data_IF_721280919709
#
_entry.id   IF_721280919709
#
_cell.length_a   1.000
_cell.length_b   1.000
_cell.length_c   1.000
_cell.angle_alpha   90.00
_cell.angle_beta   90.00
_cell.angle_gamma   90.00
#
_symmetry.space_group_name_H-M   'P 1'
#
loop_
_entity.id
_entity.type
_entity.pdbx_description
1 polymer ?
#
# COMPACT_ATOMS: atom_id res chain seq x y z
N UNK A 1 31.21 -35.30 48.63
CA UNK A 1 30.05 -34.55 48.28
C UNK A 1 29.78 -33.47 48.48
N UNK A 2 30.16 -32.34 49.35
CA UNK A 2 30.01 -31.03 49.26
C UNK A 2 31.02 -30.11 48.05
N UNK A 3 31.88 -30.14 48.17
CA UNK A 3 33.22 -30.16 46.50
C UNK A 3 32.80 -30.04 45.84
N UNK A 4 31.95 -31.59 45.23
CA UNK A 4 31.62 -31.66 43.69
C UNK A 4 30.01 -30.83 44.02
N UNK A 5 29.51 -30.43 44.69
CA UNK A 5 28.49 -29.79 44.47
C UNK A 5 28.72 -28.15 43.92
N UNK A 6 29.87 -27.70 45.10
CA UNK A 6 30.15 -26.43 44.77
C UNK A 6 30.75 -26.05 43.02
N UNK A 7 31.48 -27.01 42.84
CA UNK A 7 32.58 -27.44 41.34
C UNK A 7 31.19 -27.15 40.29
N UNK A 8 30.33 -28.21 41.00
CA UNK A 8 29.02 -28.46 39.60
C UNK A 8 28.45 -26.66 39.59
N UNK A 9 28.22 -26.14 40.96
CA UNK A 9 27.47 -24.75 41.41
C UNK A 9 28.38 -23.79 40.49
N UNK A 10 29.40 -23.86 40.92
CA UNK A 10 30.79 -22.70 39.94
C UNK A 10 30.52 -23.01 37.91
N UNK A 11 30.71 -24.22 37.76
CA UNK A 11 30.78 -24.38 36.10
C UNK A 11 29.19 -24.08 35.86
N UNK A 12 28.58 -24.04 35.93
CA UNK A 12 27.44 -23.85 35.73
C UNK A 12 26.76 -22.31 35.75
N UNK A 13 27.55 -21.48 36.43
CA UNK A 13 27.05 -20.28 36.73
C UNK A 13 28.19 -19.35 35.75
N UNK A 14 29.13 -20.21 35.64
CA UNK A 14 30.11 -19.99 34.50
C UNK A 14 29.69 -19.98 32.99
N UNK A 15 29.19 -21.39 33.24
CA UNK A 15 28.00 -21.49 31.78
C UNK A 15 27.19 -20.33 31.72
N UNK A 16 26.42 -20.03 32.29
CA UNK A 16 24.98 -19.31 32.81
C UNK A 16 25.70 -17.84 31.82
N UNK A 17 26.50 -17.32 32.91
CA UNK A 17 27.67 -16.46 32.76
C UNK A 17 27.77 -16.03 31.35
N UNK A 18 28.86 -16.79 30.80
CA UNK A 18 29.08 -16.91 28.97
C UNK A 18 27.80 -17.15 28.41
N UNK A 19 26.64 -17.56 28.82
CA UNK A 19 25.56 -17.27 27.67
C UNK A 19 24.96 -16.58 27.67
N UNK A 20 25.08 -15.61 28.89
CA UNK A 20 24.25 -13.90 29.24
C UNK A 20 25.19 -13.14 28.20
N UNK A 21 26.81 -13.17 28.53
CA UNK A 21 27.66 -12.88 27.55
C UNK A 21 27.28 -12.73 26.49
N UNK A 22 27.86 -13.91 26.02
CA UNK A 22 27.59 -14.08 24.52
C UNK A 22 25.90 -13.54 23.76
N UNK A 23 25.32 -13.75 24.81
CA UNK A 23 23.55 -13.21 24.38
C UNK A 23 23.53 -11.83 23.81
N UNK A 24 23.97 -11.28 24.90
CA UNK A 24 23.89 -9.90 25.41
C UNK A 24 24.78 -8.90 24.48
N UNK A 25 26.12 -9.08 24.34
CA UNK A 25 27.95 -9.02 23.73
C UNK A 25 27.36 -9.00 22.08
N UNK A 26 26.76 -10.31 21.61
CA UNK A 26 26.38 -10.05 20.18
C UNK A 26 25.13 -9.33 19.85
N UNK A 27 24.36 -8.82 20.84
CA UNK A 27 23.25 -8.22 20.29
C UNK A 27 23.34 -6.92 20.56
N UNK A 28 24.80 -6.18 21.42
CA UNK A 28 25.91 -4.99 21.45
C UNK A 28 26.14 -4.65 20.20
N UNK A 29 27.48 -5.65 20.00
CA UNK A 29 27.90 -5.70 18.38
C UNK A 29 27.12 -5.71 17.36
N UNK A 30 26.33 -6.42 17.36
CA UNK A 30 25.37 -5.96 15.87
C UNK A 30 24.39 -4.70 15.97
N UNK A 31 24.30 -4.24 17.37
CA UNK A 31 23.51 -2.80 17.02
C UNK A 31 24.82 -1.72 17.26
N UNK A 32 25.52 -1.91 17.50
CA UNK A 32 26.50 -0.59 17.22
C UNK A 32 27.02 -0.28 15.97
N UNK A 33 26.76 -1.12 15.39
CA UNK A 33 27.41 -0.46 13.81
C UNK A 33 26.39 -0.08 12.65
N UNK A 34 24.87 -0.17 13.47
CA UNK A 34 23.75 0.04 12.33
C UNK A 34 23.38 -0.62 11.13
N UNK A 35 23.65 -1.62 11.27
CA UNK A 35 23.82 -3.03 10.29
C UNK A 35 25.12 -3.24 9.39
N UNK A 36 26.11 -2.33 9.76
CA UNK A 36 27.62 -2.80 8.72
C UNK A 36 28.12 -4.23 9.70
N UNK A 37 28.12 -4.90 10.57
CA UNK A 37 28.45 -5.61 11.80
C UNK A 37 28.02 -6.97 11.17
N UNK A 38 26.16 -6.33 10.81
CA UNK A 38 25.64 -7.63 9.94
C UNK A 38 26.14 -8.32 8.64
N UNK A 39 25.94 -6.77 8.15
CA UNK A 39 26.90 -7.17 6.23
C UNK A 39 28.22 -8.16 6.53
N UNK A 40 28.99 -7.69 7.62
CA UNK A 40 30.05 -8.62 6.94
C UNK A 40 30.47 -9.79 7.44
N UNK A 41 29.28 -10.42 8.05
CA UNK A 41 28.94 -11.61 8.02
C UNK A 41 27.52 -12.38 7.03
N UNK A 42 26.82 -11.25 6.72
CA UNK A 42 25.66 -11.76 5.47
C UNK A 42 25.70 -10.71 4.52
N UNK A 43 25.29 -11.20 3.57
CA UNK A 43 25.04 -11.00 2.13
C UNK A 43 24.12 -10.22 2.02
N UNK A 44 23.98 -9.28 2.84
CA UNK A 44 23.38 -7.61 2.80
C UNK A 44 23.73 -6.11 2.74
N UNK A 45 25.32 -6.60 2.48
CA UNK A 45 25.71 -4.85 2.03
C UNK A 45 24.90 -4.34 1.36
N UNK A 46 24.27 -4.62 0.09
CA UNK A 46 23.91 -3.80 -0.70
C UNK A 46 22.31 -3.21 0.39
N UNK A 47 21.72 -3.92 1.38
CA UNK A 47 20.41 -3.54 1.96
C UNK A 47 20.69 -2.60 2.46
N UNK A 48 21.79 -3.06 3.50
CA UNK A 48 22.88 -1.85 4.74
C UNK A 48 22.94 -0.82 4.26
N UNK A 49 23.55 -0.22 2.68
CA UNK A 49 24.08 0.73 2.03
C UNK A 49 22.49 1.47 1.67
N UNK A 50 21.50 0.70 1.04
CA UNK A 50 20.30 1.57 0.17
C UNK A 50 19.71 2.25 1.88
N UNK A 51 19.50 1.37 2.45
CA UNK A 51 18.89 1.69 4.39
C UNK A 51 19.41 3.07 4.59
N UNK A 52 21.23 3.24 4.76
CA UNK A 52 21.95 4.24 5.11
C UNK A 52 22.07 5.38 3.81
N UNK A 53 21.20 4.82 3.28
CA UNK A 53 20.97 6.40 2.01
C UNK A 53 19.54 6.54 1.89
N UNK A 54 18.62 6.17 2.90
CA UNK A 54 17.62 6.29 2.54
C UNK A 54 17.11 7.34 3.96
N UNK A 55 15.70 7.87 3.97
CA UNK A 55 15.34 8.82 4.87
C UNK A 55 15.45 8.47 6.43
N UNK A 56 15.19 6.83 6.45
CA UNK A 56 15.52 5.97 8.02
C UNK A 56 17.19 6.37 8.21
N UNK A 57 18.25 6.47 7.62
CA UNK A 57 19.37 6.00 7.62
C UNK A 57 20.25 6.05 8.96
N UNK A 58 19.38 7.05 9.67
CA UNK A 58 19.77 7.05 11.37
C UNK A 58 18.89 5.58 12.08
N UNK A 59 18.32 5.11 11.34
CA UNK A 59 17.48 3.73 12.49
C UNK A 59 18.64 2.75 12.61
N UNK A 60 18.68 1.77 13.67
CA UNK A 60 19.04 0.98 13.75
C UNK A 60 17.93 -0.59 12.87
N UNK A 61 18.49 -1.74 12.38
CA UNK A 61 18.02 -2.49 11.78
C UNK A 61 16.78 -3.39 12.55
N UNK A 62 17.39 -2.95 14.16
CA UNK A 62 16.12 -3.87 14.89
C UNK A 62 15.31 -3.05 15.72
N UNK A 63 15.17 -1.48 15.33
CA UNK A 63 14.11 -0.77 15.20
C UNK A 63 12.58 -0.81 14.31
N UNK A 64 13.19 -1.80 13.23
CA UNK A 64 11.69 -2.33 12.22
C UNK A 64 11.78 -3.78 11.82
N UNK A 65 12.96 -4.58 12.18
CA UNK A 65 13.14 -5.54 11.98
C UNK A 65 12.95 -6.49 13.60
N UNK A 66 11.99 -7.78 13.29
CA UNK A 66 12.55 -8.43 14.77
C UNK A 66 13.19 -9.61 14.14
N UNK A 67 14.25 -10.21 15.26
CA UNK A 67 14.53 -11.29 15.19
C UNK A 67 14.60 -11.62 16.70
N UNK A 68 13.60 -13.19 16.28
CA UNK A 68 13.52 -14.22 17.10
C UNK A 68 14.76 -14.94 17.67
N UNK A 69 14.61 -15.05 19.07
CA UNK A 69 15.68 -16.44 19.23
C UNK A 69 15.74 -17.55 18.38
N UNK A 70 14.75 -18.20 17.84
CA UNK A 70 14.13 -18.87 16.99
C UNK A 70 14.76 -18.61 15.59
N UNK A 71 14.83 -17.36 15.42
CA UNK A 71 15.39 -16.87 13.82
C UNK A 71 17.00 -17.00 13.95
N UNK A 72 17.58 -16.13 14.77
CA UNK A 72 19.25 -16.45 15.53
C UNK A 72 19.59 -17.80 15.18
N UNK A 73 18.93 -18.97 15.47
CA UNK A 73 19.19 -20.17 15.73
C UNK A 73 19.24 -21.16 14.26
N UNK A 74 18.02 -20.38 13.56
CA UNK A 74 18.20 -21.26 12.41
C UNK A 74 19.02 -20.62 12.03
N UNK A 75 19.27 -19.55 11.62
CA UNK A 75 20.50 -18.71 10.50
C UNK A 75 21.92 -19.38 11.09
N UNK A 76 22.26 -19.41 12.23
CA UNK A 76 23.45 -20.14 12.93
C UNK A 76 23.05 -21.84 12.22
N UNK A 77 21.70 -22.60 12.13
CA UNK A 77 22.46 -23.75 11.42
C UNK A 77 22.33 -23.53 10.07
N UNK A 78 21.48 -22.48 9.43
CA UNK A 78 21.51 -22.60 8.00
C UNK A 78 23.12 -22.17 7.70
N UNK A 79 24.00 -21.54 8.08
CA UNK A 79 25.14 -20.74 7.97
C UNK A 79 26.15 -21.64 8.64
N UNK A 80 25.78 -22.72 9.05
CA UNK A 80 26.85 -23.81 9.53
C UNK A 80 26.88 -25.12 9.00
N UNK A 81 25.49 -25.56 8.13
CA UNK A 81 24.71 -26.45 8.13
C UNK A 81 23.87 -26.70 6.77
N UNK A 82 23.33 -25.51 6.24
CA UNK A 82 22.78 -25.25 5.24
C UNK A 82 23.18 -24.90 3.85
N UNK A 83 22.10 -25.08 3.16
CA UNK A 83 22.32 -24.72 1.46
C UNK A 83 21.93 -23.36 2.08
N UNK A 84 22.27 -22.25 0.92
CA UNK A 84 22.39 -20.74 1.16
C UNK A 84 20.64 -20.33 0.14
N UNK A 85 20.04 -20.65 1.39
CA UNK A 85 18.51 -19.55 0.68
C UNK A 85 18.51 -18.84 -0.85
N UNK A 86 18.06 -19.16 -2.02
CA UNK A 86 18.14 -18.54 -3.20
C UNK A 86 17.73 -16.49 -2.67
N UNK A 87 16.93 -16.55 -1.94
CA UNK A 87 16.81 -14.97 -1.63
C UNK A 87 16.21 -14.55 0.03
N UNK A 88 16.70 -13.38 0.64
CA UNK A 88 15.67 -13.49 1.65
C UNK A 88 14.26 -12.68 1.57
N UNK A 89 13.58 -13.51 1.92
CA UNK A 89 11.91 -13.45 1.69
C UNK A 89 11.22 -12.63 2.75
N UNK A 90 10.65 -11.23 2.65
CA UNK A 90 9.85 -11.28 4.09
C UNK A 90 8.58 -12.05 4.35
N UNK A 91 8.42 -12.42 5.50
CA UNK A 91 6.76 -13.20 5.37
C UNK A 91 6.09 -12.19 5.99
N UNK A 92 4.68 -12.76 5.57
CA UNK A 92 3.69 -12.01 6.56
C UNK A 92 3.49 -11.83 7.83
N UNK A 93 4.33 -12.89 8.93
CA UNK A 93 4.48 -12.31 10.42
C UNK A 93 5.63 -10.88 10.35
N UNK A 94 6.40 -11.34 9.69
CA UNK A 94 7.48 -10.28 9.71
C UNK A 94 7.15 -8.71 9.54
N UNK A 95 6.37 -8.55 8.30
CA UNK A 95 5.80 -7.41 7.62
C UNK A 95 4.62 -7.24 9.09
N UNK A 96 3.81 -8.01 9.42
CA UNK A 96 2.95 -7.45 10.48
C UNK A 96 3.55 -6.64 11.45
N UNK A 97 4.42 -7.91 12.35
CA UNK A 97 5.55 -6.93 12.87
C UNK A 97 6.13 -5.41 13.19
N UNK A 98 6.55 -5.73 11.83
CA UNK A 98 7.47 -4.03 11.38
C UNK A 98 5.88 -2.82 11.60
N UNK A 99 4.97 -3.52 11.03
CA UNK A 99 3.83 -2.34 11.18
C UNK A 99 3.85 -1.34 12.48
N UNK A 100 3.81 -2.38 13.24
CA UNK A 100 3.55 -2.01 14.66
C UNK A 100 4.93 -1.11 15.43
N UNK A 101 6.16 -1.50 15.20
CA UNK A 101 7.09 -0.60 14.68
C UNK A 101 7.01 0.59 14.06
N UNK A 102 6.76 0.39 12.95
CA UNK A 102 6.36 1.87 12.12
C UNK A 102 5.38 2.96 12.83
N UNK A 103 4.88 2.58 13.32
CA UNK A 103 3.59 3.08 14.52
C UNK A 103 4.08 3.92 15.16
N UNK A 104 5.25 3.31 15.87
CA UNK A 104 6.05 4.57 17.05
C UNK A 104 6.66 5.25 16.94
N UNK A 105 6.96 5.56 15.07
CA UNK A 105 7.71 7.14 14.76
C UNK A 105 6.48 7.38 14.18
N UNK A 106 5.76 6.70 13.63
CA UNK A 106 4.64 7.47 12.25
C UNK A 106 3.21 7.69 12.71
N UNK A 107 3.21 7.84 14.06
CA UNK A 107 1.81 8.19 14.67
C UNK A 107 0.85 8.70 13.75
N UNK A 108 1.16 9.40 13.11
CA UNK A 108 0.01 10.20 12.18
C UNK A 108 -0.72 9.64 10.98
N UNK A 109 0.35 9.11 10.22
CA UNK A 109 0.33 8.38 8.92
C UNK A 109 -0.56 7.46 9.58
N UNK A 110 0.13 6.39 10.48
CA UNK A 110 -0.58 4.88 10.87
C UNK A 110 -2.18 5.47 11.65
N UNK A 111 -2.05 6.09 12.17
CA UNK A 111 -3.74 6.39 12.59
C UNK A 111 -4.55 6.99 11.57
N UNK A 112 -4.40 7.79 10.48
CA UNK A 112 -4.57 8.02 8.87
C UNK A 112 -5.23 6.70 8.26
N UNK A 113 -4.04 5.75 8.54
CA UNK A 113 -4.34 4.42 7.60
C UNK A 113 -5.70 3.79 8.13
N UNK A 114 -5.28 3.40 9.45
CA UNK A 114 -6.31 2.70 10.14
C UNK A 114 -7.36 3.07 10.44
N UNK A 115 -7.79 4.59 10.25
CA UNK A 115 -9.12 5.03 10.03
C UNK A 115 -9.70 4.59 8.67
N UNK A 116 -8.69 4.62 7.72
CA UNK A 116 -9.47 4.39 6.23
C UNK A 116 -9.43 3.01 5.79
N UNK A 117 -10.05 2.67 4.54
CA UNK A 117 -10.26 1.37 4.20
C UNK A 117 -9.11 0.85 3.54
N UNK A 118 -8.48 1.53 3.42
CA UNK A 118 -6.99 0.34 3.73
C UNK A 118 -6.64 -0.40 4.50
N UNK A 119 -7.06 0.09 5.72
CA UNK A 119 -6.87 -1.02 6.65
C UNK A 119 -8.03 -2.06 6.79
N UNK A 120 -8.06 -2.25 5.78
CA UNK A 120 -9.14 -3.62 5.45
C UNK A 120 -8.63 -4.90 6.04
N UNK A 121 -9.40 -5.74 6.65
CA UNK A 121 -8.72 -6.80 7.45
C UNK A 121 -9.34 -7.76 6.56
N UNK A 122 -8.19 -9.36 6.76
CA UNK A 122 -9.04 -10.47 5.98
C UNK A 122 -9.90 -10.89 6.31
N UNK A 123 -10.42 -10.36 7.44
CA UNK A 123 -11.93 -10.65 7.37
C UNK A 123 -13.07 -9.97 6.62
N UNK A 124 -12.97 -8.97 6.93
CA UNK A 124 -13.67 -8.01 6.07
C UNK A 124 -13.69 -7.62 4.48
N UNK A 125 -12.26 -8.63 4.15
CA UNK A 125 -12.21 -8.71 2.66
C UNK A 125 -12.56 -9.91 2.08
N UNK A 126 -11.88 -11.33 2.87
CA UNK A 126 -12.57 -12.26 1.90
C UNK A 126 -13.33 -13.14 2.17
N UNK A 127 -14.32 -12.54 3.58
CA UNK A 127 -15.84 -12.86 3.79
C UNK A 127 -16.81 -12.26 3.75
N UNK A 128 -16.29 -11.30 2.99
CA UNK A 128 -17.78 -10.54 2.06
C UNK A 128 -18.81 -11.42 1.35
N UNK A 129 -19.90 -11.33 2.29
CA UNK A 129 -20.81 -11.73 1.43
C UNK A 129 -21.17 -11.67 0.25
N UNK A 130 -21.35 -9.88 -0.08
CA UNK A 130 -22.09 -9.54 -0.80
C UNK A 130 -20.81 -9.58 -2.19
N UNK A 131 -19.26 -9.23 -2.00
CA UNK A 131 -18.75 -9.51 -3.26
C UNK A 131 -18.36 -11.06 -3.81
N UNK A 132 -18.35 -12.22 -2.70
CA UNK A 132 -18.41 -13.76 -2.91
C UNK A 132 -19.46 -14.15 -3.55
N UNK A 133 -20.48 -13.75 -3.24
CA UNK A 133 -22.00 -13.73 -3.90
C UNK A 133 -21.57 -13.92 -5.44
N UNK A 134 -21.53 -12.74 -5.67
CA UNK A 134 -20.78 -12.35 -7.53
C UNK A 134 -19.88 -12.81 -7.78
N UNK A 135 -18.57 -12.87 -7.22
CA UNK A 135 -17.85 -13.94 -7.39
C UNK A 135 -16.67 -14.53 -7.33
N UNK A 136 -16.34 -15.47 -7.60
CA UNK A 136 -15.57 -16.63 -6.77
C UNK A 136 -13.66 -15.92 -6.87
N UNK A 137 -13.54 -16.21 -5.25
CA UNK A 137 -12.07 -15.23 -5.04
C UNK A 137 -11.05 -16.52 -5.84
N UNK A 138 -10.15 -15.94 -5.73
CA UNK A 138 -9.20 -16.25 -6.97
C UNK A 138 -7.66 -15.71 -6.01
N UNK A 139 -6.68 -16.59 -6.68
CA UNK A 139 -5.58 -15.84 -5.79
C UNK A 139 -4.80 -14.44 -6.38
N UNK A 140 -5.40 -13.83 -7.79
CA UNK A 140 -5.70 -12.52 -8.10
C UNK A 140 -5.98 -11.20 -6.93
N UNK A 141 -6.93 -11.48 -6.09
CA UNK A 141 -6.93 -11.32 -5.11
C UNK A 141 -5.60 -10.40 -4.36
N UNK A 142 -4.36 -11.73 -3.60
CA UNK A 142 -3.37 -11.69 -3.41
C UNK A 142 -2.29 -10.18 -4.14
N UNK A 143 -2.50 -9.86 -5.67
CA UNK A 143 -2.25 -8.87 -5.80
C UNK A 143 -2.31 -7.73 -5.19
N UNK A 144 -3.39 -7.33 -4.58
CA UNK A 144 -3.52 -6.00 -3.79
C UNK A 144 -3.73 -6.71 -1.99
N UNK A 145 -4.48 -7.48 -1.65
CA UNK A 145 -5.10 -7.87 -0.49
C UNK A 145 -4.37 -9.58 0.28
N UNK A 146 -3.44 -9.33 0.93
CA UNK A 146 -2.50 -10.38 1.65
C UNK A 146 -1.07 -10.16 0.48
N UNK A 147 -0.55 -9.38 0.39
CA UNK A 147 0.59 -9.44 -0.50
C UNK A 147 1.68 -9.87 -0.24
N UNK A 148 1.61 -10.28 1.02
CA UNK A 148 2.83 -11.00 1.94
C UNK A 148 2.52 -12.42 2.30
N UNK A 149 1.16 -12.79 2.30
CA UNK A 149 0.81 -13.81 2.83
C UNK A 149 1.09 -14.59 1.53
N UNK A 150 1.95 -15.69 2.12
CA UNK A 150 2.86 -16.94 1.40
C UNK A 150 1.76 -18.21 1.40
N UNK A 151 1.15 -18.58 0.17
CA UNK A 151 -0.04 -19.23 -0.02
C UNK A 151 -0.83 -19.09 -1.15
N UNK A 152 -2.14 -20.18 -1.49
CA UNK A 152 -3.04 -20.08 -2.31
C UNK A 152 -4.54 -19.04 -1.65
N UNK A 153 -5.39 -18.35 -2.09
CA UNK A 153 -6.59 -18.07 -1.64
C UNK A 153 -7.07 -19.06 -1.02
N UNK A 154 -7.37 -20.16 -1.78
CA UNK A 154 -7.42 -21.26 -0.60
C UNK A 154 -7.11 -21.80 0.18
N UNK A 155 -5.73 -21.37 0.93
CA UNK A 155 -5.45 -21.65 1.88
C UNK A 155 -5.78 -20.26 2.86
N UNK A 156 -6.20 -19.28 2.84
CA UNK A 156 -6.98 -18.22 3.33
C UNK A 156 -8.44 -18.61 3.94
N UNK A 157 -9.61 -18.81 2.71
CA UNK A 157 -10.85 -18.68 2.86
C UNK A 157 -10.99 -20.03 1.99
N UNK A 158 -12.18 -20.68 3.05
CA UNK A 158 -13.30 -21.61 2.42
C UNK A 158 -14.89 -21.34 2.58
N UNK A 159 -15.37 -21.77 1.53
CA UNK A 159 -15.10 -22.51 0.35
C UNK A 159 -15.01 -21.86 -0.78
N UNK A 160 -14.40 -22.07 -1.92
CA UNK A 160 -13.84 -21.47 -2.54
C UNK A 160 -14.85 -21.47 -4.20
N UNK A 161 -16.09 -21.42 -3.42
CA UNK A 161 -16.76 -20.91 -4.18
C UNK A 161 -18.19 -19.15 -3.83
N UNK A 162 -19.16 -19.10 -4.90
CA UNK A 162 -20.04 -18.22 -4.80
C UNK A 162 -21.42 -18.29 -3.50
N UNK A 163 -21.53 -20.09 -3.37
CA UNK A 163 -22.41 -20.38 -2.36
C UNK A 163 -22.34 -19.86 -1.10
N UNK A 164 -20.94 -20.00 -0.27
CA UNK A 164 -20.53 -19.48 1.20
C UNK A 164 -20.95 -20.96 2.00
N UNK A 165 -21.09 -20.74 3.32
CA UNK A 165 -20.72 -19.53 4.04
C UNK A 165 -18.64 -19.49 4.14
N UNK A 166 -18.30 -17.94 3.96
CA UNK A 166 -17.03 -18.36 3.70
C UNK A 166 -16.63 -17.87 4.72
N UNK A 167 -15.36 -18.78 5.56
CA UNK A 167 -14.95 -18.63 6.64
C UNK A 167 -13.51 -18.83 6.53
N UNK A 168 -12.65 -17.73 7.31
CA UNK A 168 -11.01 -18.24 7.43
C UNK A 168 -10.61 -19.34 7.79
N UNK A 169 -9.60 -19.79 7.41
CA UNK A 169 -9.00 -21.06 7.93
C UNK A 169 -7.79 -20.61 8.79
N UNK A 170 -7.26 -19.72 8.93
CA UNK A 170 -6.59 -18.72 9.51
C UNK A 170 -7.16 -17.96 10.29
N UNK A 171 -7.86 -18.44 11.36
CA UNK A 171 -8.73 -16.94 12.55
C UNK A 171 -7.72 -16.17 12.85
N UNK A 172 -6.49 -16.39 13.13
CA UNK A 172 -5.57 -15.80 13.52
C UNK A 172 -5.13 -14.44 12.69
N UNK A 173 -5.80 -14.42 11.49
CA UNK A 173 -4.96 -13.32 10.54
C UNK A 173 -6.86 -12.38 10.52
N UNK A 174 -7.96 -12.60 10.85
CA UNK A 174 -8.46 -12.02 10.96
C UNK A 174 -9.10 -10.65 10.80
N UNK A 175 -8.23 -10.17 11.95
CA UNK A 175 -8.41 -8.75 12.23
C UNK A 175 -7.18 -8.48 11.82
N UNK A 176 -6.20 -9.06 11.31
CA UNK A 176 -4.86 -8.47 10.61
C UNK A 176 -5.43 -7.39 9.11
N UNK A 177 -3.95 -6.67 8.66
CA UNK A 177 -4.89 -5.74 7.95
C UNK A 177 -4.21 -6.33 6.72
N UNK A 178 -4.71 -6.11 5.48
CA UNK A 178 -4.24 -7.00 3.88
C UNK A 178 -3.82 -5.98 3.49
N UNK A 179 -3.44 -5.10 3.48
CA UNK A 179 -2.64 -4.26 2.86
C UNK A 179 -2.09 -3.21 4.02
N UNK A 180 -0.74 -3.65 4.55
CA UNK A 180 0.12 -3.30 5.11
C UNK A 180 1.29 -1.61 4.49
N UNK A 181 1.61 -1.29 5.33
CA UNK A 181 2.18 0.68 4.77
C UNK A 181 3.22 0.21 3.42
N UNK A 182 3.89 -1.07 3.62
CA UNK A 182 4.96 -1.45 2.76
C UNK A 182 4.21 -2.06 1.70
N UNK A 183 3.17 -2.66 1.40
CA UNK A 183 2.50 -2.29 -0.05
C UNK A 183 2.54 -1.35 -0.61
N UNK A 184 2.72 -0.17 -0.19
CA UNK A 184 2.91 1.40 -1.09
C UNK A 184 3.84 1.94 -0.85
N UNK A 185 4.81 1.33 0.47
CA UNK A 185 6.33 2.03 0.88
C UNK A 185 7.22 1.36 0.60
N UNK A 186 8.22 1.56 -0.25
CA UNK A 186 9.57 1.50 -0.22
C UNK A 186 10.73 1.27 0.81
N UNK A 187 11.22 0.48 1.81
CA UNK A 187 12.00 1.39 2.95
C UNK A 187 13.61 1.37 2.21
N UNK A 188 13.93 0.14 1.70
CA UNK A 188 15.67 0.05 1.81
C UNK A 188 15.84 0.54 0.57
N UNK A 189 16.17 1.62 0.46
CA UNK A 189 16.52 1.93 -0.80
C UNK A 189 17.53 3.15 -0.81
N UNK A 190 18.26 3.65 -1.56
CA UNK A 190 18.96 4.86 -2.00
C UNK A 190 18.22 5.57 -2.18
N UNK A 191 18.48 6.88 -1.65
CA UNK A 191 17.72 8.50 -2.10
C UNK A 191 18.64 9.10 -2.31
N UNK A 192 18.73 10.36 -2.80
CA UNK A 192 19.39 11.16 -2.53
C UNK A 192 19.08 12.37 -1.14
N UNK A 193 19.79 12.96 -0.41
CA UNK A 193 19.58 13.49 1.00
C UNK A 193 19.19 14.65 0.47
N UNK A 194 17.61 14.67 1.08
CA UNK A 194 16.94 15.90 1.56
C UNK A 194 17.78 16.98 1.46
N UNK A 195 18.40 18.14 0.65
CA UNK A 195 19.07 18.95 1.58
C UNK A 195 18.09 20.46 1.50
N UNK A 196 18.34 20.96 2.15
CA UNK A 196 18.05 22.78 2.48
C UNK A 196 18.20 23.56 1.18
N UNK A 197 16.69 23.54 1.00
CA UNK A 197 16.99 24.85 0.27
C UNK A 197 17.80 25.80 0.06
N UNK A 198 18.75 26.38 -0.60
CA UNK A 198 19.54 27.86 -0.86
C UNK A 198 19.29 28.97 -0.11
N UNK A 199 17.87 28.88 -1.13
CA UNK A 199 17.38 30.08 -1.16
C UNK A 199 16.17 29.91 0.33
N UNK A 200 15.48 31.39 0.83
CA UNK A 200 13.84 31.14 1.96
C UNK A 200 13.36 30.53 1.36
N UNK A 201 12.41 30.77 -0.50
CA UNK A 201 11.34 30.50 -1.18
C UNK A 201 11.74 28.90 -1.68
N UNK A 202 11.38 28.02 -1.39
CA UNK A 202 11.45 26.54 -1.99
C UNK A 202 10.61 26.66 -3.25
N UNK A 203 11.61 25.96 -4.32
CA UNK A 203 11.11 25.84 -5.80
C UNK A 203 10.40 24.60 -5.74
N UNK A 204 10.10 24.25 -6.61
CA UNK A 204 8.83 23.16 -6.96
C UNK A 204 10.18 22.03 -7.29
N UNK A 205 9.88 20.90 -5.98
CA UNK A 205 10.74 19.56 -5.41
C UNK A 205 10.62 18.38 -6.36
N UNK A 206 11.06 17.30 -6.37
CA UNK A 206 10.77 16.17 -7.19
C UNK A 206 8.91 15.89 -6.85
N UNK A 207 8.49 15.90 -8.40
CA UNK A 207 7.14 15.88 -8.25
C UNK A 207 6.74 14.12 -7.59
N UNK A 208 7.07 13.27 -7.03
CA UNK A 208 6.82 12.64 -6.42
C UNK A 208 7.88 12.30 -4.71
N UNK A 209 7.22 11.75 -3.56
CA UNK A 209 7.85 11.25 -2.79
C UNK A 209 8.42 10.18 -3.27
N UNK A 210 9.69 10.29 -3.60
CA UNK A 210 10.47 8.79 -3.80
C UNK A 210 10.12 7.29 -3.18
N UNK A 211 9.88 7.60 -1.65
CA UNK A 211 9.15 6.21 -1.16
C UNK A 211 7.83 5.67 -1.37
N UNK A 212 7.50 6.08 -2.46
CA UNK A 212 6.04 5.64 -2.78
C UNK A 212 6.50 4.63 -4.02
N UNK A 213 6.06 3.36 -3.83
CA UNK A 213 6.14 1.79 -4.30
C UNK A 213 5.39 1.28 -4.35
N UNK A 214 4.71 0.09 -5.87
CA UNK A 214 4.34 -0.57 -5.11
C UNK A 214 4.93 -2.52 -5.02
N UNK A 215 4.72 -2.81 -4.03
CA UNK A 215 5.27 -4.15 -3.77
C UNK A 215 4.60 -5.22 -5.11
N UNK A 216 5.26 -5.76 -5.50
CA UNK A 216 4.64 -6.99 -6.46
C UNK A 216 4.78 -8.41 -6.16
N UNK A 217 3.97 -9.04 -5.73
CA UNK A 217 3.92 -10.00 -4.80
C UNK A 217 4.69 -11.50 -5.93
N UNK A 218 4.86 -10.81 -6.88
CA UNK A 218 4.73 -12.12 -7.84
C UNK A 218 6.31 -12.04 -8.06
N UNK A 219 6.75 -10.88 -7.94
CA UNK A 219 8.20 -10.51 -8.00
C UNK A 219 9.27 -10.57 -6.70
N UNK A 220 8.30 -10.21 -5.76
CA UNK A 220 8.75 -10.08 -4.54
C UNK A 220 9.37 -8.79 -4.52
N UNK A 221 9.18 -8.23 -5.02
CA UNK A 221 10.06 -6.76 -5.55
C UNK A 221 9.23 -5.10 -5.36
N UNK A 222 9.98 -4.37 -4.71
CA UNK A 222 9.13 -2.71 -5.03
C UNK A 222 9.50 -2.40 -6.34
N UNK A 223 8.21 -1.43 -7.05
CA UNK A 223 8.71 -0.81 -8.19
C UNK A 223 8.31 0.59 -7.94
N UNK A 224 9.25 1.60 -8.11
CA UNK A 224 8.99 2.78 -7.63
C UNK A 224 7.36 3.62 -8.64
N UNK A 225 6.39 4.54 -8.23
CA UNK A 225 5.22 4.95 -8.17
C UNK A 225 5.85 5.56 -10.09
N UNK A 226 6.76 6.16 -10.12
CA UNK A 226 7.63 6.64 -11.34
C UNK A 226 7.77 5.85 -12.19
N UNK A 227 7.93 4.31 -11.94
CA UNK A 227 8.19 3.35 -13.05
C UNK A 227 7.49 2.63 -13.18
N UNK A 228 5.92 2.72 -12.74
CA UNK A 228 4.80 2.07 -13.03
C UNK A 228 3.84 2.73 -14.16
N UNK A 229 3.23 2.25 -15.22
CA UNK A 229 2.40 2.42 -16.37
C UNK A 229 1.38 3.18 -16.14
N UNK A 230 0.83 4.28 -16.18
CA UNK A 230 -0.50 4.84 -15.91
C UNK A 230 -1.17 4.26 -17.28
N UNK A 231 -2.26 3.48 -17.03
CA UNK A 231 -3.35 2.49 -18.08
C UNK A 231 -3.69 3.47 -19.07
N UNK A 232 -4.24 3.59 -20.64
CA UNK A 232 -5.11 4.53 -21.74
C UNK A 232 -5.90 3.74 -21.18
N UNK A 233 -6.94 4.44 -21.08
CA UNK A 233 -8.57 4.50 -20.73
C UNK A 233 -9.56 5.06 -21.56
N UNK A 234 -10.70 4.45 -21.41
CA UNK A 234 -12.05 4.84 -22.47
C UNK A 234 -13.48 4.72 -21.95
N UNK A 235 -14.41 5.80 -22.00
CA UNK A 235 -15.65 5.81 -21.96
C UNK A 235 -15.90 5.21 -23.13
N UNK A 236 -16.57 4.22 -23.36
CA UNK A 236 -17.31 3.80 -24.91
C UNK A 236 -15.59 3.69 -26.04
N UNK A 237 -16.48 4.66 -26.87
CA UNK A 237 -15.71 4.67 -28.06
C UNK A 237 -14.41 6.07 -27.87
N UNK A 238 -14.41 7.00 -26.66
CA UNK A 238 -13.78 7.84 -26.43
C UNK A 238 -12.90 7.67 -25.81
N UNK A 239 -11.78 7.81 -25.53
CA UNK A 239 -10.08 8.17 -25.00
C UNK A 239 -10.15 9.32 -23.89
N UNK A 240 -10.22 8.73 -23.28
CA UNK A 240 -10.06 9.88 -21.44
C UNK A 240 -9.03 10.54 -21.20
N UNK A 241 -8.73 11.69 -20.71
CA UNK A 241 -7.43 12.12 -20.65
C UNK A 241 -7.59 11.66 -19.11
N UNK A 242 -5.87 11.27 -18.74
CA UNK A 242 -5.86 10.72 -17.35
C UNK A 242 -4.92 11.28 -17.01
N UNK A 243 -5.02 11.93 -15.60
CA UNK A 243 -3.59 13.08 -15.59
C UNK A 243 -2.56 12.06 -15.38
N UNK A 244 -1.13 12.82 -15.76
CA UNK A 244 0.06 12.03 -15.55
C UNK A 244 0.61 12.24 -14.59
N UNK A 245 -0.03 12.71 -12.89
CA UNK A 245 0.56 12.04 -11.73
C UNK A 245 1.06 10.92 -11.53
N UNK A 246 2.54 10.40 -11.27
CA UNK A 246 2.52 9.50 -11.68
C UNK A 246 2.73 8.88 -10.33
N UNK A 247 2.29 9.52 -8.88
CA UNK A 247 1.57 8.56 -7.53
C UNK A 247 0.30 7.96 -7.88
N UNK A 248 -0.30 8.35 -8.78
CA UNK A 248 -1.68 7.65 -8.77
C UNK A 248 -1.66 6.10 -9.79
N UNK A 249 -0.10 5.67 -10.45
CA UNK A 249 0.33 4.83 -11.24
C UNK A 249 0.51 3.75 -9.93
N UNK A 250 0.56 3.96 -8.76
CA UNK A 250 0.34 2.57 -7.52
C UNK A 250 -1.18 2.56 -7.36
N UNK A 251 -2.04 3.59 -7.36
CA UNK A 251 -3.38 3.14 -6.83
C UNK A 251 -4.18 2.57 -8.25
N UNK A 252 -3.55 2.60 -9.37
CA UNK A 252 -3.91 1.94 -10.67
C UNK A 252 -3.60 0.24 -10.52
N UNK A 253 -2.70 -0.36 -9.64
CA UNK A 253 -2.34 -1.45 -9.42
C UNK A 253 -3.63 -2.38 -9.00
N UNK A 254 -4.17 -1.42 -8.18
CA UNK A 254 -5.88 -2.30 -6.96
C UNK A 254 -6.33 -1.65 -7.85
N UNK A 255 -6.68 -0.11 -7.76
CA UNK A 255 -8.08 0.20 -8.80
C UNK A 255 -7.76 0.21 -10.26
N UNK A 256 -7.79 -0.66 -10.92
CA UNK A 256 -7.77 -0.51 -12.36
C UNK A 256 -8.61 -1.45 -12.89
N UNK A 257 -9.18 -0.85 -13.98
CA UNK A 257 -10.48 -1.40 -14.39
C UNK A 257 -9.60 -2.91 -15.21
N UNK A 258 -11.26 -3.72 -15.49
CA UNK A 258 -11.43 -4.64 -15.68
C UNK A 258 -11.51 -4.94 -17.44
N UNK A 259 -10.63 -6.40 -17.57
CA UNK A 259 -11.23 -6.65 -19.67
C UNK A 259 -12.52 -6.78 -19.78
N UNK A 260 -12.74 -5.87 -20.70
CA UNK A 260 -13.81 -5.73 -21.31
C UNK A 260 -14.59 -7.67 -21.32
N UNK A 261 -15.71 -7.47 -20.63
CA UNK A 261 -16.45 -9.01 -20.43
C UNK A 261 -16.49 -9.26 -22.07
N UNK A 262 -16.44 -10.84 -22.21
CA UNK A 262 -16.39 -11.10 -23.53
C UNK A 262 -17.83 -11.02 -24.09
N UNK A 263 -18.55 -10.93 -23.66
CA UNK A 263 -20.20 -10.65 -24.40
C UNK A 263 -20.69 -8.94 -24.42
N UNK A 264 -19.70 -8.25 -23.80
CA UNK A 264 -20.08 -6.79 -23.66
C UNK A 264 -20.32 -6.19 -24.75
N UNK A 265 -20.85 -5.07 -25.31
CA UNK A 265 -21.02 -4.06 -26.46
C UNK A 265 -19.41 -4.04 -26.55
N UNK A 266 -18.61 -3.15 -25.24
CA UNK A 266 -17.15 -3.12 -25.89
C UNK A 266 -16.15 -4.29 -26.18
N UNK A 267 -16.03 -4.87 -25.83
CA UNK A 267 -15.75 -6.47 -26.20
C UNK A 267 -16.19 -6.61 -28.44
N UNK A 268 -17.75 -6.77 -28.29
CA UNK A 268 -17.57 -6.57 -29.49
C UNK A 268 -17.10 -5.49 -30.80
N UNK A 269 -17.46 -4.10 -30.05
CA UNK A 269 -17.02 -3.33 -30.89
C UNK A 269 -15.32 -2.93 -30.57
N UNK A 270 -14.62 -3.77 -30.33
CA UNK A 270 -12.77 -3.89 -29.83
C UNK A 270 -12.81 -2.66 -29.44
N UNK A 271 -13.26 -2.10 -28.67
CA UNK A 271 -13.00 -1.28 -27.76
C UNK A 271 -11.93 -1.69 -26.59
N UNK A 272 -10.78 -0.70 -26.08
CA UNK A 272 -9.82 -0.90 -25.29
C UNK A 272 -10.31 -0.63 -23.88
N UNK A 273 -9.46 -1.17 -22.97
CA UNK A 273 -9.62 -0.98 -21.36
C UNK A 273 -10.81 -0.18 -21.37
N UNK A 274 -11.81 -0.15 -20.23
CA UNK A 274 -12.88 0.69 -20.05
C UNK A 274 -13.00 0.90 -18.88
N UNK A 275 -13.17 2.40 -18.62
CA UNK A 275 -12.80 2.88 -17.17
C UNK A 275 -14.91 2.64 -16.24
N UNK A 276 -14.81 2.28 -15.19
CA UNK A 276 -15.91 2.45 -14.79
C UNK A 276 -16.24 0.83 -14.59
N UNK A 277 -15.49 -0.02 -14.60
CA UNK A 277 -15.74 -1.45 -14.49
C UNK A 277 -14.44 -2.44 -12.98
N UNK A 278 -15.14 -3.25 -12.62
CA UNK A 278 -14.85 -3.60 -11.35
C UNK A 278 -14.64 -3.20 -9.79
N UNK A 279 -13.31 -2.52 -9.75
CA UNK A 279 -12.76 -1.39 -8.52
C UNK A 279 -12.32 -0.49 -9.03
N UNK A 280 -12.61 -0.40 -10.44
CA UNK A 280 -11.91 1.32 -10.91
C UNK A 280 -12.42 2.27 -10.36
N UNK A 281 -11.77 3.37 -9.82
CA UNK A 281 -11.59 4.59 -9.82
C UNK A 281 -12.08 6.02 -10.29
N UNK A 282 -10.86 5.14 -11.80
CA UNK A 282 -10.92 6.60 -12.98
C UNK A 282 -11.79 7.34 -12.80
N UNK A 283 -11.65 8.83 -12.77
CA UNK A 283 -12.41 10.05 -12.84
C UNK A 283 -13.03 9.99 -14.17
N UNK A 284 -14.18 10.47 -14.61
CA UNK A 284 -14.86 10.56 -15.94
C UNK A 284 -15.68 11.72 -15.95
N UNK A 285 -16.55 12.58 -17.15
CA UNK A 285 -17.34 13.56 -16.95
C UNK A 285 -16.41 15.13 -16.35
N UNK A 286 -17.44 14.85 -15.21
CA UNK A 286 -17.00 16.40 -14.53
C UNK A 286 -15.38 16.58 -13.89
N UNK A 287 -15.04 15.57 -13.98
CA UNK A 287 -13.48 15.05 -12.91
C UNK A 287 -12.95 14.33 -13.79
N UNK A 288 -12.59 14.36 -15.17
CA UNK A 288 -12.08 13.55 -16.47
C UNK A 288 -10.64 14.80 -16.55
N UNK A 289 -9.27 13.79 -16.48
CA UNK A 289 -7.90 14.59 -16.34
C UNK A 289 -7.57 14.76 -14.86
N UNK A 290 -8.82 14.74 -13.71
CA UNK A 290 -7.78 14.94 -12.20
C UNK A 290 -7.20 13.23 -11.94
N UNK A 291 -6.15 13.80 -10.88
CA UNK A 291 -5.36 12.07 -10.40
C UNK A 291 -6.20 12.07 -9.25
N UNK A 292 -6.03 10.75 -8.90
CA UNK A 292 -6.88 10.32 -7.51
C UNK A 292 -6.63 11.44 -6.44
N UNK A 293 -5.67 11.52 -6.30
CA UNK A 293 -4.83 12.16 -5.08
C UNK A 293 -4.93 13.66 -5.41
N UNK A 294 -5.71 14.64 -6.67
CA UNK A 294 -6.06 15.59 -6.01
C UNK A 294 -7.53 15.53 -5.16
N UNK A 295 -8.59 14.39 -5.34
CA UNK A 295 -9.58 14.00 -4.66
C UNK A 295 -9.07 13.56 -3.30
N UNK A 296 -8.85 12.09 -2.83
CA UNK A 296 -8.03 11.79 -1.52
C UNK A 296 -6.82 11.90 -0.78
N UNK A 297 -6.66 12.26 0.02
CA UNK A 297 -5.77 12.00 1.44
C UNK A 297 -4.91 10.88 1.17
N UNK A 298 -3.98 10.25 1.27
CA UNK A 298 -3.36 9.24 0.73
C UNK A 298 -3.23 8.00 1.67
N UNK A 299 -3.62 8.35 2.68
CA UNK A 299 -4.06 7.36 3.45
C UNK A 299 -4.62 6.48 4.34
N UNK A 300 -5.58 7.96 4.81
CA UNK A 300 -6.77 7.07 4.83
C UNK A 300 -8.07 7.57 4.10
N UNK A 301 -7.57 7.93 1.93
CA UNK A 301 -8.36 8.04 1.40
C UNK A 301 -9.55 9.06 1.42
N UNK A 302 -9.61 9.91 2.38
CA UNK A 302 -10.39 10.63 2.88
C UNK A 302 -10.69 11.78 1.37
N UNK A 303 -12.12 12.00 0.92
CA UNK A 303 -12.13 13.32 -0.34
C UNK A 303 -12.41 14.38 0.98
N UNK A 304 -13.06 14.39 1.52
CA UNK A 304 -14.17 15.82 2.20
C UNK A 304 -13.41 17.20 2.13
N UNK A 305 -12.59 17.34 2.66
CA UNK A 305 -11.46 18.64 2.24
C UNK A 305 -11.51 19.14 0.69
N UNK A 306 -11.07 18.15 -0.37
CA UNK A 306 -10.72 18.43 -1.26
C UNK A 306 -11.50 19.28 -2.37
N UNK A 307 -13.04 19.08 -1.96
CA UNK A 307 -13.95 20.12 -2.89
C UNK A 307 -13.52 21.24 -2.93
N UNK A 308 -13.51 21.54 -1.87
CA UNK A 308 -13.19 23.04 -1.92
C UNK A 308 -11.46 24.19 -2.13
N UNK A 309 -11.28 22.69 -2.61
CA UNK A 309 -9.78 23.76 -3.17
C UNK A 309 -10.02 23.82 -4.78
N UNK A 310 -11.17 23.23 -5.25
CA UNK A 310 -11.52 23.58 -6.63
C UNK A 310 -13.07 24.36 -7.07
N UNK A 311 -13.44 24.18 -5.81
CA UNK A 311 -15.02 24.56 -6.12
C UNK A 311 -14.82 25.51 -4.82
N UNK A 312 -15.82 26.84 -5.41
CA UNK A 312 -16.72 27.35 -6.66
C UNK A 312 -15.41 27.41 -8.10
N UNK A 313 -14.30 27.50 -7.66
CA UNK A 313 -13.38 28.36 -8.77
C UNK A 313 -13.27 27.59 -10.05
N UNK A 314 -13.54 26.55 -10.33
CA UNK A 314 -13.61 25.46 -11.45
C UNK A 314 -14.87 25.09 -11.55
N UNK A 315 -16.02 25.27 -10.95
CA UNK A 315 -17.40 25.17 -10.90
C UNK A 315 -18.15 26.02 -11.79
N UNK A 316 -18.89 25.04 -13.21
CA UNK A 316 -19.96 26.18 -14.13
C UNK A 316 -21.29 26.17 -13.64
N UNK A 317 -21.86 25.35 -12.51
CA UNK A 317 -22.95 25.17 -12.61
C UNK A 317 -23.34 26.06 -10.95
N UNK A 318 -22.55 26.61 -10.36
CA UNK A 318 -22.80 27.44 -9.03
C UNK A 318 -23.61 26.48 -7.92
N UNK A 319 -23.60 25.63 -7.87
CA UNK A 319 -24.13 24.46 -6.63
C UNK A 319 -23.02 24.11 -5.52
N UNK A 320 -23.67 24.35 -4.57
CA UNK A 320 -22.64 23.11 -3.31
C UNK A 320 -22.02 21.55 -3.42
N UNK A 321 -21.50 21.79 -4.23
CA UNK A 321 -21.21 20.34 -4.65
C UNK A 321 -20.70 19.29 -3.53
N UNK A 322 -20.48 19.69 -2.65
CA UNK A 322 -20.80 18.74 -1.73
C UNK A 322 -21.94 18.32 -1.13
N UNK A 323 -22.99 18.83 -1.86
CA UNK A 323 -24.46 18.55 -1.38
C UNK A 323 -25.41 18.29 -2.61
N UNK A 324 -24.51 17.78 -3.72
CA UNK A 324 -25.38 17.43 -4.87
C UNK A 324 -25.06 15.69 -4.22
N UNK A 325 -26.43 15.34 -5.52
CA UNK A 325 -27.05 13.79 -5.27
C UNK A 325 -25.78 13.04 -5.75
N UNK A 326 -24.31 12.81 -4.60
CA UNK A 326 -23.72 12.06 -5.46
C UNK A 326 -23.42 10.75 -3.98
N UNK A 327 -22.32 10.35 -4.66
CA UNK A 327 -21.66 9.16 -3.71
C UNK A 327 -21.40 10.09 -2.79
N UNK A 328 -20.55 11.01 -2.52
CA UNK A 328 -19.95 11.34 -1.54
C UNK A 328 -20.92 12.01 -0.63
N UNK A 329 -21.83 12.44 -0.85
CA UNK A 329 -22.94 12.92 -0.14
C UNK A 329 -23.88 11.89 0.51
N UNK A 330 -24.58 10.65 -0.38
CA UNK A 330 -24.79 9.64 0.01
C UNK A 330 -24.37 8.53 -0.65
N UNK A 331 -23.73 7.28 -0.10
CA UNK A 331 -23.29 6.37 -0.26
C UNK A 331 -23.83 5.39 -1.69
N UNK A 332 -25.30 5.83 -1.14
CA UNK A 332 -26.45 5.07 -1.95
C UNK A 332 -26.89 5.55 -3.36
N UNK A 333 -26.51 7.14 -3.23
CA UNK A 333 -26.62 7.68 -4.65
C UNK A 333 -26.62 6.67 -6.02
N UNK A 334 -27.10 7.28 -6.90
CA UNK A 334 -26.85 6.37 -8.46
C UNK A 334 -25.99 6.93 -9.11
N UNK A 335 -25.68 8.25 -8.42
CA UNK A 335 -24.71 9.43 -9.01
C UNK A 335 -23.35 8.99 -8.73
N UNK A 336 -22.61 7.93 -9.44
CA UNK A 336 -21.38 7.76 -8.47
C UNK A 336 -20.21 9.16 -8.79
N UNK A 337 -19.59 9.46 -8.24
CA UNK A 337 -18.69 10.99 -7.97
C UNK A 337 -17.56 10.83 -9.02
N UNK A 338 -17.02 9.71 -9.03
CA UNK A 338 -15.77 9.33 -10.10
C UNK A 338 -16.71 9.88 -11.86
N UNK A 339 -17.60 9.79 -12.06
CA UNK A 339 -18.01 9.20 -13.25
C UNK A 339 -19.49 10.21 -13.61
N UNK A 340 -19.49 10.99 -12.81
CA UNK A 340 -20.93 11.90 -12.94
C UNK A 340 -20.74 13.22 -13.84
N UNK A 341 -21.30 13.35 -14.29
CA UNK A 341 -21.58 14.04 -16.08
C UNK A 341 -22.65 15.37 -15.26
N UNK A 342 -22.39 16.29 -16.22
CA UNK A 342 -23.58 17.37 -16.38
C UNK A 342 -24.28 16.71 -16.60
N UNK A 343 -24.46 16.33 -17.35
CA UNK A 343 -26.08 15.83 -18.15
C UNK A 343 -27.08 15.01 -16.96
N UNK A 344 -26.16 14.50 -16.18
CA UNK A 344 -26.55 13.19 -15.28
C UNK A 344 -27.63 14.38 -13.96
N UNK A 345 -27.04 15.60 -13.75
CA UNK A 345 -27.55 16.12 -12.68
C UNK A 345 -28.88 17.65 -13.57
N UNK A 346 -28.41 17.75 -14.84
CA UNK A 346 -28.71 18.90 -15.82
C UNK A 346 -29.77 17.98 -16.49
N UNK A 347 -30.79 17.70 -16.74
CA UNK A 347 -31.76 17.16 -17.65
C UNK A 347 -32.62 18.09 -18.31
N UNK A 348 -32.75 19.36 -17.96
CA UNK A 348 -33.19 20.61 -18.86
C UNK A 348 -32.32 21.68 -19.17
N UNK A 349 -31.23 20.83 -19.56
CA UNK A 349 -29.84 22.03 -20.33
C UNK A 349 -28.88 22.22 -18.88
N UNK A 350 -27.52 22.02 -19.53
CA UNK A 350 -26.30 22.72 -18.96
C UNK A 350 -26.24 23.80 -18.42
N UNK A 351 -25.61 24.45 -17.86
CA UNK A 351 -25.49 26.15 -17.22
C UNK A 351 -24.29 26.34 -18.07
N UNK A 352 -24.61 27.36 -18.79
CA UNK A 352 -23.29 28.17 -19.59
C UNK A 352 -22.53 28.53 -18.42
N UNK A 353 -21.05 28.18 -18.68
CA UNK A 353 -20.23 29.08 -17.64
C UNK A 353 -19.77 30.42 -17.80
N UNK A 354 -19.63 30.72 -16.23
CA UNK A 354 -19.58 32.34 -16.07
C UNK A 354 -18.58 32.73 -16.94
N UNK A 355 -17.45 32.29 -17.28
CA UNK A 355 -16.49 32.79 -18.66
C UNK A 355 -17.13 33.55 -20.27
N UNK A 356 -18.39 32.60 -19.99
CA UNK A 356 -19.00 32.47 -21.51
C UNK A 356 -19.86 33.52 -21.64
N UNK A 357 -20.72 34.03 -19.95
CA UNK A 357 -22.00 34.56 -19.90
C UNK A 357 -21.00 35.95 -19.93
N UNK A 358 -19.61 36.50 -19.81
CA UNK A 358 -19.02 37.78 -19.31
C UNK A 358 -18.51 37.80 -20.76
N UNK A 359 -18.48 36.88 -21.86
CA UNK A 359 -18.11 37.19 -22.99
C UNK A 359 -19.59 37.28 -24.23
N UNK A 360 -20.48 37.24 -23.87
CA UNK A 360 -21.37 37.24 -25.02
C UNK A 360 -22.60 38.40 -24.33
N UNK A 361 -22.31 39.55 -23.02
CA UNK A 361 -23.33 40.57 -23.35
C UNK A 361 -22.53 41.38 -21.90
N UNK A 362 -23.19 42.83 -22.43
CA UNK A 362 -22.78 44.56 -21.45
C UNK A 362 -21.15 44.58 -21.16
#
# INVERSE_FOLDING_TARGET
MRFRLISSAIAAFFVVGIAVLVTWGSTLYYAAGHGSNCANCHEMAASVSAMHASPHGNAQCADCHDVSLGDKLRHVRVHLFGSRPDGVRLHEADVRSMMTKCQSCHQHEYASWHAGPHSATYSAIFTDAKHNTSRRLMDDCFRCHGMYFNGGVRDIVQPQNTSGPWHLTHPELASEPTIPCQSCHWIHREEAPQSKPAARISTAGPAVRDSLAFYDRREELHFRAAALSIPELYDGPNKLKISADPRQAVCYQCHAPRPSEPNSIAAAANWKLQAGSGDDRTPMGVHEGLSCVACHNGHNENARASCANCHPALSNCGREVEKMDTTFADPKSTHNIHWVKCADCHQHGIPKSRKSALSQGE
#
